data_IF_039147996261
#
_entry.id   IF_039147996261
#
_cell.length_a   1.000
_cell.length_b   1.000
_cell.length_c   1.000
_cell.angle_alpha   90.00
_cell.angle_beta   90.00
_cell.angle_gamma   90.00
#
_symmetry.space_group_name_H-M   'P 1'
#
loop_
_entity.id
_entity.type
_entity.pdbx_description
1 polymer ?
#
# COMPACT_ATOMS: atom_id res chain seq x y z
N UNK A 1 -20.45 -12.32 -5.78
CA UNK A 1 -19.48 -12.32 -4.69
C UNK A 1 -18.79 -10.95 -4.38
N UNK A 2 -18.77 -10.70 -3.06
CA UNK A 2 -18.57 -9.01 -2.93
C UNK A 2 -16.94 -9.24 -2.52
N UNK A 3 -16.28 -8.58 -3.01
CA UNK A 3 -15.02 -8.01 -2.89
C UNK A 3 -14.87 -7.28 -1.52
N UNK A 4 -13.78 -7.46 -0.91
CA UNK A 4 -13.77 -6.23 0.61
C UNK A 4 -12.35 -5.80 0.42
N UNK A 5 -11.88 -4.73 -0.24
CA UNK A 5 -10.66 -3.79 -0.37
C UNK A 5 -10.55 -3.01 0.98
N UNK A 6 -9.98 -3.18 1.67
CA UNK A 6 -9.91 -1.89 3.01
C UNK A 6 -7.67 -1.47 2.68
N UNK A 7 -7.78 -0.26 2.69
CA UNK A 7 -6.97 -0.11 3.27
C UNK A 7 -6.35 0.70 4.57
N UNK A 8 -5.17 1.06 5.37
CA UNK A 8 -4.82 1.72 6.03
C UNK A 8 -3.35 2.36 6.20
N UNK A 9 -3.03 3.62 7.38
CA UNK A 9 -1.52 3.36 7.30
C UNK A 9 -0.90 2.78 8.18
N UNK A 10 0.47 2.15 7.73
CA UNK A 10 0.82 0.69 8.59
C UNK A 10 2.04 1.88 8.92
N UNK A 11 2.84 2.53 8.42
CA UNK A 11 3.67 3.59 9.06
C UNK A 11 3.73 4.90 9.14
N UNK A 12 4.26 6.32 9.94
CA UNK A 12 4.35 7.77 9.67
C UNK A 12 5.33 7.93 9.83
N UNK A 13 6.48 8.42 9.02
CA UNK A 13 7.42 8.87 8.65
C UNK A 13 8.49 7.44 9.38
N UNK A 14 9.30 7.48 10.64
CA UNK A 14 9.83 6.54 11.15
C UNK A 14 9.37 5.48 11.95
N UNK A 15 7.93 5.99 12.50
CA UNK A 15 6.94 5.20 13.43
C UNK A 15 6.35 4.05 12.40
N UNK A 16 6.48 2.51 12.74
CA UNK A 16 5.79 2.04 12.25
C UNK A 16 4.68 1.51 12.88
N UNK A 17 3.78 0.83 12.76
CA UNK A 17 2.25 0.23 13.58
C UNK A 17 2.38 -1.44 13.88
N UNK A 18 2.47 -2.25 14.77
CA UNK A 18 2.14 -3.48 14.63
C UNK A 18 0.98 -3.89 13.41
N UNK A 19 1.47 -4.31 12.30
CA UNK A 19 0.42 -5.22 11.54
C UNK A 19 0.28 -6.32 12.11
N UNK A 20 -0.04 -7.44 12.83
CA UNK A 20 -0.22 -8.29 13.49
C UNK A 20 -1.75 -7.94 14.20
N UNK A 21 -1.66 -6.71 14.99
CA UNK A 21 -2.96 -6.13 15.37
C UNK A 21 -4.09 -5.51 14.72
N UNK A 22 -3.66 -5.57 12.98
CA UNK A 22 -5.05 -5.12 12.22
C UNK A 22 -6.35 -5.35 12.61
N UNK A 23 -6.79 -4.30 12.36
CA UNK A 23 -8.06 -4.14 13.01
C UNK A 23 -8.80 -2.94 11.96
N UNK A 24 -9.72 -3.37 11.12
CA UNK A 24 -10.84 -2.94 9.98
C UNK A 24 -11.56 -2.25 10.75
N UNK A 25 -12.03 -2.20 12.01
CA UNK A 25 -13.00 -1.49 12.68
C UNK A 25 -12.62 0.04 13.74
N UNK A 26 -11.10 0.02 12.98
CA UNK A 26 -11.09 1.16 13.98
C UNK A 26 -9.92 2.18 12.68
N UNK A 27 -9.73 1.92 11.09
CA UNK A 27 -8.76 2.82 10.38
C UNK A 27 -9.66 3.45 10.44
N UNK A 28 -11.03 3.62 10.11
CA UNK A 28 -12.00 4.76 9.88
C UNK A 28 -12.50 5.43 10.99
N UNK A 29 -12.02 5.06 12.12
CA UNK A 29 -12.66 6.15 13.28
C UNK A 29 -11.34 7.09 14.37
N UNK A 30 -10.36 6.66 13.10
CA UNK A 30 -9.07 7.90 13.75
C UNK A 30 -8.35 8.66 12.40
N UNK A 31 -8.23 9.35 12.83
CA UNK A 31 -7.46 10.29 11.57
C UNK A 31 -6.47 9.95 10.25
N UNK A 32 -5.71 9.01 10.89
CA UNK A 32 -4.74 8.99 10.40
C UNK A 32 -4.53 7.58 9.55
N UNK A 33 -6.11 6.83 9.55
CA UNK A 33 -6.33 5.52 8.97
C UNK A 33 -5.48 4.13 9.42
N UNK A 34 -5.33 4.38 10.80
CA UNK A 34 -4.35 3.25 11.47
C UNK A 34 -5.00 2.20 11.73
N UNK A 35 -4.33 1.12 11.38
CA UNK A 35 -5.70 -0.54 11.78
C UNK A 35 -5.01 -0.89 13.82
N UNK A 36 -4.17 -0.15 14.00
CA UNK A 36 -3.84 -0.34 15.13
C UNK A 36 -3.48 0.72 16.23
N UNK A 37 -4.96 0.71 16.97
CA UNK A 37 -5.47 1.48 17.71
C UNK A 37 -4.10 2.34 19.03
N UNK A 38 -2.97 1.39 19.51
CA UNK A 38 -1.96 1.59 20.35
C UNK A 38 -1.10 2.55 20.03
N UNK A 39 -0.76 2.84 18.81
CA UNK A 39 0.28 3.65 18.02
C UNK A 39 -0.18 5.16 17.63
N UNK A 40 -1.71 5.56 17.46
CA UNK A 40 -2.07 6.60 17.22
C UNK A 40 -1.92 7.62 18.24
N UNK A 41 -1.87 7.76 19.38
CA UNK A 41 -1.40 8.84 20.31
C UNK A 41 -0.11 9.41 19.98
N UNK A 42 0.73 8.42 19.58
CA UNK A 42 2.19 8.56 19.18
C UNK A 42 2.29 9.23 18.11
N UNK A 43 2.10 8.96 16.86
CA UNK A 43 1.46 8.96 15.49
C UNK A 43 0.91 10.65 15.76
N UNK A 44 -0.36 11.20 16.83
CA UNK A 44 -0.49 12.42 16.76
C UNK A 44 0.71 13.30 17.65
N UNK A 45 1.56 13.21 18.37
CA UNK A 45 2.36 13.63 19.06
C UNK A 45 3.47 14.06 17.96
N UNK A 46 4.13 12.96 17.18
CA UNK A 46 4.96 13.09 15.98
C UNK A 46 4.70 13.49 15.38
N UNK A 47 3.39 13.66 14.59
CA UNK A 47 3.14 14.55 13.26
C UNK A 47 2.86 16.07 13.76
N UNK A 48 2.37 16.26 15.23
CA UNK A 48 2.76 17.97 15.64
C UNK A 48 3.90 18.55 15.60
N UNK A 49 4.95 17.48 16.02
CA UNK A 49 5.79 18.35 15.95
C UNK A 49 6.66 18.46 14.55
N UNK A 50 6.69 17.31 13.79
CA UNK A 50 6.83 17.68 12.42
C UNK A 50 6.33 19.16 11.82
N UNK A 51 5.21 18.81 12.49
CA UNK A 51 4.46 20.52 11.86
C UNK A 51 4.87 21.62 12.05
N UNK A 52 5.11 21.64 13.37
CA UNK A 52 5.65 22.91 14.28
C UNK A 52 6.97 22.76 13.74
N UNK A 53 7.99 21.87 13.53
CA UNK A 53 9.56 21.91 12.78
C UNK A 53 9.41 22.73 11.00
N UNK A 54 8.06 22.74 11.13
CA UNK A 54 7.42 23.48 9.59
C UNK A 54 8.38 22.21 8.34
N UNK A 55 8.41 20.96 8.64
CA UNK A 55 8.60 20.17 7.87
C UNK A 55 7.37 19.25 7.63
N UNK A 56 7.67 18.29 6.67
CA UNK A 56 6.49 16.63 6.83
C UNK A 56 7.67 15.76 7.05
N UNK A 57 6.75 14.51 6.65
CA UNK A 57 6.98 12.83 6.51
C UNK A 57 6.26 11.99 5.84
N UNK A 58 6.96 11.12 5.19
CA UNK A 58 6.50 10.25 4.48
C UNK A 58 5.33 9.41 5.17
N UNK A 59 4.75 8.16 4.47
CA UNK A 59 4.17 7.59 4.92
C UNK A 59 4.09 5.99 4.03
N UNK A 60 3.36 4.87 4.64
CA UNK A 60 3.63 3.05 4.04
C UNK A 60 1.94 2.69 4.43
N UNK A 61 1.45 3.08 2.93
CA UNK A 61 0.28 2.40 3.06
C UNK A 61 0.11 1.27 2.58
N UNK A 62 -0.90 0.46 3.45
CA UNK A 62 -0.83 -0.81 2.70
C UNK A 62 -2.52 -1.36 2.89
N UNK A 63 -2.94 -1.93 1.19
CA UNK A 63 -3.94 -2.31 0.99
C UNK A 63 -4.08 -3.81 1.00
N UNK A 64 -5.39 -4.58 1.42
CA UNK A 64 -5.96 -5.37 1.77
C UNK A 64 -6.99 -6.12 1.20
N UNK A 65 -7.06 -7.26 -0.01
CA UNK A 65 -8.31 -7.42 -0.54
C UNK A 65 -8.65 -8.51 -0.30
N UNK A 66 -9.89 -9.10 -0.22
CA UNK A 66 -10.22 -9.98 0.27
C UNK A 66 -12.18 -10.71 -0.22
N UNK A 67 -11.83 -12.01 -0.38
CA UNK A 67 -13.08 -13.09 -1.06
C UNK A 67 -12.81 -12.77 -2.78
N UNK A 68 -11.64 -12.54 -3.13
CA UNK A 68 -10.60 -12.54 -4.85
C UNK A 68 -10.95 -13.63 -5.35
N UNK A 69 -11.46 -14.33 -5.85
CA UNK A 69 -11.14 -15.45 -6.91
C UNK A 69 -9.87 -15.81 -7.38
N UNK A 70 -9.48 -17.35 -7.30
CA UNK A 70 -8.77 -17.65 -8.02
C UNK A 70 -8.75 -17.54 -9.33
N UNK A 71 -7.10 -17.57 -10.06
CA UNK A 71 -7.09 -16.87 -11.27
C UNK A 71 -7.37 -15.83 -11.88
N UNK A 72 -7.28 -14.72 -11.22
CA UNK A 72 -7.20 -13.29 -12.04
C UNK A 72 -6.08 -12.76 -12.31
N UNK A 73 -5.78 -12.39 -13.01
CA UNK A 73 -4.34 -12.00 -13.80
C UNK A 73 -3.92 -12.62 -15.35
N UNK A 74 -3.12 -12.62 -15.64
CA UNK A 74 -2.30 -13.37 -16.83
C UNK A 74 -1.09 -13.62 -16.47
N UNK A 75 -0.89 -14.54 -16.83
CA UNK A 75 1.07 -14.87 -16.79
C UNK A 75 1.66 -14.02 -18.07
N UNK A 76 2.74 -13.33 -17.66
CA UNK A 76 3.90 -12.93 -18.32
C UNK A 76 3.30 -11.36 -18.87
N UNK A 77 2.44 -11.28 -19.44
CA UNK A 77 2.03 -9.79 -19.97
C UNK A 77 1.25 -9.28 -19.42
N UNK A 78 0.16 -9.56 -18.66
CA UNK A 78 -0.83 -8.58 -17.58
C UNK A 78 -1.17 -9.48 -16.25
N UNK A 79 0.36 -9.38 -15.69
CA UNK A 79 0.22 -10.00 -14.38
C UNK A 79 -0.72 -9.34 -13.77
N UNK A 80 -1.19 -9.54 -12.58
CA UNK A 80 -1.96 -9.23 -11.68
C UNK A 80 -1.05 -8.44 -10.41
N UNK A 81 -0.22 -8.68 -10.49
CA UNK A 81 0.88 -7.73 -9.20
C UNK A 81 1.43 -6.91 -10.20
N UNK A 82 2.18 -7.07 -11.30
CA UNK A 82 2.40 -6.00 -12.40
C UNK A 82 1.23 -4.82 -12.49
N UNK A 83 0.14 -4.98 -12.61
CA UNK A 83 -0.96 -4.08 -13.31
C UNK A 83 -1.00 -3.54 -11.85
N UNK A 84 -1.04 -3.96 -10.48
CA UNK A 84 -1.28 -3.50 -9.42
C UNK A 84 0.01 -2.27 -9.34
N UNK A 85 1.26 -2.76 -9.18
CA UNK A 85 2.48 -2.01 -8.63
C UNK A 85 2.54 -0.86 -9.41
N UNK A 86 2.01 -0.84 -10.85
CA UNK A 86 1.72 0.20 -11.88
C UNK A 86 0.74 1.15 -11.07
N UNK A 87 -0.31 1.05 -10.97
CA UNK A 87 -1.15 1.37 -10.46
C UNK A 87 -1.29 2.55 -9.42
N UNK A 88 -0.14 1.28 -8.25
CA UNK A 88 0.23 1.98 -6.95
C UNK A 88 1.14 3.20 -7.47
N UNK A 89 2.09 2.76 -7.85
CA UNK A 89 3.18 3.81 -8.58
C UNK A 89 2.37 4.64 -9.04
N UNK A 90 1.48 5.32 -9.90
CA UNK A 90 1.19 5.93 -10.36
C UNK A 90 0.65 6.97 -9.73
N UNK A 91 0.01 6.60 -8.02
CA UNK A 91 -0.19 7.65 -7.10
C UNK A 91 0.86 8.65 -6.77
N UNK A 92 0.40 10.51 -7.56
CA UNK A 92 1.02 11.17 -6.65
C UNK A 92 2.33 10.78 -5.34
N UNK A 93 3.43 11.16 -5.38
CA UNK A 93 4.31 10.99 -4.54
C UNK A 93 4.50 9.59 -4.33
N UNK A 94 3.99 8.52 -4.63
CA UNK A 94 4.62 7.20 -4.42
C UNK A 94 6.14 6.64 -5.05
N UNK A 95 6.59 6.24 -4.36
CA UNK A 95 8.18 6.12 -4.83
C UNK A 95 8.45 4.71 -4.56
N UNK A 96 7.83 3.43 -4.01
CA UNK A 96 7.84 2.25 -3.93
C UNK A 96 6.54 1.22 -3.88
N UNK A 97 6.68 -0.03 -4.50
CA UNK A 97 5.09 -0.68 -4.25
C UNK A 97 5.86 -2.39 -3.59
N UNK A 98 5.15 -2.98 -2.97
CA UNK A 98 5.40 -4.47 -2.31
C UNK A 98 4.14 -4.89 -2.65
N UNK A 99 4.72 -6.17 -3.18
CA UNK A 99 3.33 -7.30 -3.08
C UNK A 99 3.41 -8.47 -2.17
N UNK A 100 2.59 -9.11 -0.93
CA UNK A 100 2.54 -9.28 0.11
C UNK A 100 4.33 -8.81 0.85
N UNK A 101 5.37 -10.67 1.18
CA UNK A 101 6.48 -9.83 1.70
C UNK A 101 7.39 -8.63 0.69
N UNK A 102 7.16 -8.54 -0.19
CA UNK A 102 8.05 -6.96 -1.07
C UNK A 102 9.47 -7.59 -1.10
N UNK A 103 9.97 -6.28 -1.02
CA UNK A 103 11.20 -6.37 -0.82
C UNK A 103 12.34 -7.36 0.58
N UNK A 104 11.16 -7.67 1.67
CA UNK A 104 11.96 -8.47 2.49
C UNK A 104 12.05 -10.13 2.18
N UNK A 105 11.40 -10.21 0.88
CA UNK A 105 11.94 -11.37 0.40
C UNK A 105 12.74 -12.06 -0.04
N UNK A 106 14.26 -10.70 -0.59
CA UNK A 106 15.39 -10.86 -0.23
C UNK A 106 15.89 -11.22 0.84
N UNK A 107 15.49 -11.33 1.83
CA UNK A 107 16.14 -11.83 3.20
C UNK A 107 15.89 -13.08 3.51
N UNK A 108 14.93 -13.78 2.95
CA UNK A 108 14.04 -15.25 3.47
C UNK A 108 14.95 -16.19 2.50
N UNK A 109 14.73 -17.51 3.69
CA UNK A 109 15.60 -18.67 2.80
C UNK A 109 13.97 -19.01 1.63
N UNK A 110 14.37 -20.17 0.92
CA UNK A 110 13.50 -20.59 -0.05
C UNK A 110 12.40 -21.42 1.35
N UNK A 111 12.67 -22.11 1.82
CA UNK A 111 12.11 -22.75 3.01
C UNK A 111 10.70 -22.06 3.26
N UNK A 112 11.46 -20.88 4.03
CA UNK A 112 10.72 -19.45 4.68
C UNK A 112 9.91 -18.60 3.75
N UNK A 113 9.93 -18.05 2.73
CA UNK A 113 9.53 -17.76 1.72
C UNK A 113 8.20 -18.66 1.26
N UNK A 114 8.41 -19.65 1.22
CA UNK A 114 7.32 -20.78 0.04
C UNK A 114 5.91 -21.05 1.24
N UNK A 115 4.98 -20.77 0.75
CA UNK A 115 4.06 -20.29 1.57
C UNK A 115 3.03 -22.14 1.06
N UNK A 116 3.43 -22.79 1.87
CA UNK A 116 2.78 -24.19 2.20
C UNK A 116 1.20 -24.42 1.88
N UNK A 117 0.66 -24.97 1.52
CA UNK A 117 -0.41 -25.62 0.83
C UNK A 117 -0.29 -27.27 1.74
N UNK A 118 -1.84 -27.05 2.44
CA UNK A 118 -2.10 -28.04 2.26
C UNK A 118 -3.65 -28.13 2.57
N UNK A 119 -4.45 -29.70 2.15
CA UNK A 119 -5.62 -29.89 1.57
C UNK A 119 -6.41 -30.95 2.78
N UNK A 120 -7.24 -30.33 3.16
CA UNK A 120 -8.45 -31.86 3.72
C UNK A 120 -10.21 -31.42 3.03
N UNK A 121 -9.78 -32.88 2.55
CA UNK A 121 -11.04 -32.98 1.31
C UNK A 121 -11.10 -32.13 0.21
N UNK A 122 -12.35 -30.87 0.17
CA UNK A 122 -12.34 -30.01 -0.63
C UNK A 122 -11.87 -28.43 -0.75
N UNK A 123 -11.52 -28.44 0.81
CA UNK A 123 -10.93 -27.41 1.37
C UNK A 123 -9.50 -27.39 1.15
N UNK A 124 -8.92 -26.08 0.41
CA UNK A 124 -7.30 -25.70 0.40
C UNK A 124 -7.18 -24.96 1.40
N UNK A 125 -5.71 -25.07 1.81
CA UNK A 125 -5.43 -23.98 3.43
C UNK A 125 -4.17 -23.68 2.69
N UNK A 126 -3.56 -22.69 2.76
CA UNK A 126 -1.92 -21.79 2.71
C UNK A 126 -2.07 -21.70 4.27
N UNK A 127 -0.85 -22.29 4.96
CA UNK A 127 -0.30 -22.03 5.97
C UNK A 127 0.35 -20.61 6.12
N UNK A 128 0.94 -19.62 4.98
CA UNK A 128 1.47 -18.02 5.10
C UNK A 128 0.66 -17.45 4.34
N UNK A 129 1.33 -16.60 3.78
CA UNK A 129 0.76 -15.23 2.70
C UNK A 129 2.36 -14.26 2.48
N UNK A 130 3.28 -15.24 2.19
CA UNK A 130 4.19 -14.14 1.83
C UNK A 130 4.01 -13.70 0.44
N UNK A 131 3.73 -14.49 -0.57
CA UNK A 131 3.21 -14.01 -1.90
C UNK A 131 2.33 -12.99 -2.00
N UNK A 132 1.31 -12.49 -0.81
CA UNK A 132 0.68 -12.30 -1.02
C UNK A 132 -0.45 -11.59 -1.51
N UNK A 133 -0.81 -13.28 -1.94
CA UNK A 133 -1.96 -13.54 -2.71
C UNK A 133 -2.21 -13.64 -3.85
N UNK A 134 -0.77 -13.70 -4.86
CA UNK A 134 -0.51 -13.51 -6.10
C UNK A 134 0.40 -14.38 -6.34
N UNK A 135 0.53 -15.55 -7.17
CA UNK A 135 1.57 -16.49 -7.68
C UNK A 135 1.60 -16.52 -9.24
N UNK A 136 2.75 -16.34 -9.49
CA UNK A 136 3.25 -16.28 -11.35
C UNK A 136 2.34 -15.53 -11.30
N UNK A 137 1.84 -14.58 -11.10
CA UNK A 137 0.82 -13.40 -11.69
C UNK A 137 -0.46 -13.27 -11.76
N UNK A 138 -1.03 -14.88 -10.89
CA UNK A 138 -2.50 -14.39 -10.74
C UNK A 138 -2.76 -14.87 -9.19
N UNK A 139 -4.21 -14.33 -9.05
CA UNK A 139 -4.65 -14.55 -7.48
C UNK A 139 -4.49 -16.06 -7.19
N UNK A 140 -4.21 -16.15 -6.33
CA UNK A 140 -4.62 -17.63 -5.42
C UNK A 140 -5.68 -17.83 -4.61
N UNK A 141 -6.52 -16.60 -4.40
CA UNK A 141 -7.70 -17.13 -3.28
C UNK A 141 -7.15 -16.54 -1.77
N UNK A 142 -5.64 -16.72 -1.49
CA UNK A 142 -5.36 -15.94 -0.18
C UNK A 142 -6.04 -14.22 -0.48
N UNK A 143 -5.77 -13.37 1.11
CA UNK A 143 -6.00 -11.88 0.95
C UNK A 143 -4.72 -11.47 -0.20
N UNK A 144 -5.58 -10.57 -1.00
CA UNK A 144 -4.30 -9.73 -1.75
C UNK A 144 -4.00 -8.40 -0.79
N UNK A 145 -2.60 -8.95 -0.68
CA UNK A 145 -1.52 -7.50 0.52
C UNK A 145 -0.96 -6.70 -0.74
N UNK A 146 -0.84 -5.54 -0.56
CA UNK A 146 -0.30 -4.27 -1.79
C UNK A 146 -0.27 -3.62 -0.24
N UNK A 147 1.41 -2.98 -0.19
CA UNK A 147 1.75 -1.99 0.42
C UNK A 147 3.00 -0.76 -0.66
N UNK A 148 2.63 0.32 -0.39
CA UNK A 148 3.28 1.81 -1.01
C UNK A 148 3.76 2.66 -0.22
N UNK A 149 4.73 3.16 -0.56
CA UNK A 149 5.60 4.43 -0.14
C UNK A 149 5.31 5.46 -0.58
N UNK A 150 4.95 6.39 -0.30
CA UNK A 150 4.41 7.81 -0.41
C UNK A 150 5.41 8.72 0.63
N UNK A 151 6.35 9.38 -0.46
CA UNK A 151 7.21 10.39 -0.31
C UNK A 151 6.83 11.46 0.71
N UNK A 152 7.88 12.53 1.74
CA UNK A 152 7.07 13.05 2.14
C UNK A 152 7.50 14.90 1.40
N UNK A 153 5.91 15.17 1.85
CA UNK A 153 5.43 16.19 1.19
C UNK A 153 6.96 17.49 0.76
N UNK A 154 6.69 18.00 -0.73
CA UNK A 154 8.29 18.65 -0.97
C UNK A 154 7.65 20.10 -0.60
N UNK A 155 6.34 20.62 -0.53
CA UNK A 155 5.91 22.26 -0.20
C UNK A 155 6.18 22.40 1.58
N UNK A 156 7.13 22.98 2.22
CA UNK A 156 7.72 23.12 3.56
C UNK A 156 8.02 24.47 3.99
N UNK A 157 8.12 24.92 5.06
CA UNK A 157 7.95 26.08 5.35
C UNK A 157 9.97 26.44 5.52
N UNK A 158 10.52 25.05 5.77
CA UNK A 158 12.33 25.15 5.67
C UNK A 158 12.68 25.52 4.58
N UNK A 159 13.61 26.94 3.79
CA UNK A 159 13.80 27.21 2.91
C UNK A 159 14.86 25.80 2.26
N UNK A 160 14.69 25.63 1.10
CA UNK A 160 15.38 25.01 0.40
C UNK A 160 15.76 25.14 -1.04
N UNK A 161 17.34 24.93 -1.52
CA UNK A 161 18.02 25.57 -2.69
C UNK A 161 17.31 24.69 -3.56
N UNK A 162 16.88 25.80 -4.93
CA UNK A 162 16.68 25.40 -6.11
C UNK A 162 17.28 26.36 -7.30
N UNK A 163 16.27 26.09 -8.66
CA UNK A 163 17.14 27.11 -9.70
C UNK A 163 15.63 27.72 -9.90
N UNK A 164 16.00 28.47 -10.62
CA UNK A 164 14.36 29.12 -10.97
C UNK A 164 14.71 29.07 -12.43
N UNK A 165 13.14 29.37 -13.40
CA UNK A 165 12.91 29.23 -14.97
C UNK A 165 14.22 29.55 -15.88
N UNK A 166 14.86 29.74 -15.47
CA UNK A 166 16.00 30.54 -16.24
C UNK A 166 17.68 29.87 -15.89
N UNK A 167 16.85 28.79 -15.01
CA UNK A 167 18.00 28.57 -14.04
C UNK A 167 19.16 28.83 -13.13
N UNK A 168 18.99 30.18 -12.93
CA UNK A 168 19.90 30.65 -11.66
C UNK A 168 19.29 30.08 -10.59
N UNK A 169 20.37 29.61 -9.51
CA UNK A 169 20.39 29.66 -8.26
C UNK A 169 20.07 30.22 -7.18
N UNK A 170 18.54 29.93 -6.77
CA UNK A 170 17.86 30.49 -5.93
C UNK A 170 17.71 29.45 -4.75
N UNK A 171 16.43 30.07 -3.67
CA UNK A 171 15.50 29.38 -2.85
C UNK A 171 14.10 29.60 -2.75
N UNK A 172 14.14 28.52 -2.10
CA UNK A 172 12.22 28.11 -2.35
C UNK A 172 11.81 28.44 -0.67
N UNK A 173 10.88 28.69 -0.13
CA UNK A 173 9.92 28.23 0.91
C UNK A 173 8.56 28.25 0.40
N UNK A 174 8.01 27.95 0.98
CA UNK A 174 6.10 27.75 1.10
C UNK A 174 5.62 27.94 2.20
N UNK A 175 5.48 28.84 1.92
CA UNK A 175 4.75 29.39 3.58
C UNK A 175 2.82 28.89 3.12
N UNK A 176 2.19 28.64 4.16
CA UNK A 176 0.68 28.28 4.46
C UNK A 176 0.43 27.14 5.37
N UNK A 177 -0.70 26.67 5.37
CA UNK A 177 -0.88 25.05 5.43
C UNK A 177 -0.68 24.52 4.65
N UNK A 178 0.25 23.72 4.49
CA UNK A 178 0.65 22.44 4.45
C UNK A 178 0.02 21.13 5.02
N UNK A 179 0.54 20.13 4.04
CA UNK A 179 -0.36 18.63 4.68
C UNK A 179 1.06 18.21 4.91
N UNK A 180 1.47 17.81 6.45
CA UNK A 180 2.29 17.38 6.87
C UNK A 180 2.97 15.87 6.33
N UNK A 181 1.57 15.57 6.28
CA UNK A 181 1.70 13.39 5.59
C UNK A 181 0.40 13.69 4.70
N UNK A 182 0.95 13.56 3.31
CA UNK A 182 0.22 13.61 2.48
C UNK A 182 -0.34 12.16 1.63
N UNK A 183 0.61 11.24 2.54
CA UNK A 183 0.45 9.71 2.58
C UNK A 183 -0.86 9.43 3.48
N UNK A 184 -0.89 9.82 4.16
CA UNK A 184 -2.23 9.78 5.22
C UNK A 184 -3.52 9.75 4.25
N UNK A 185 -4.33 10.69 3.28
CA UNK A 185 -4.95 10.80 2.33
C UNK A 185 -4.66 9.70 1.20
N UNK A 186 -3.53 9.00 0.91
CA UNK A 186 -3.41 7.86 -0.02
C UNK A 186 -4.00 6.75 0.27
N UNK A 187 -4.57 6.35 1.31
CA UNK A 187 -5.89 5.33 1.71
C UNK A 187 -6.69 4.99 0.69
N UNK A 188 -7.54 5.74 0.53
CA UNK A 188 -8.55 5.99 -0.60
C UNK A 188 -8.29 5.75 -1.51
N UNK A 189 -7.24 6.73 -1.69
CA UNK A 189 -6.49 6.54 -3.26
C UNK A 189 -6.76 5.24 -3.82
N UNK A 190 -5.60 4.60 -3.21
CA UNK A 190 -5.14 3.80 -2.97
C UNK A 190 -5.95 1.96 -2.94
N UNK A 191 -7.02 2.17 -2.33
CA UNK A 191 -8.17 1.36 -2.49
C UNK A 191 -8.88 1.52 -3.80
N UNK A 192 -9.40 2.69 -4.47
CA UNK A 192 -10.01 2.69 -5.35
C UNK A 192 -9.22 2.13 -6.69
N UNK A 193 -7.89 2.43 -6.58
CA UNK A 193 -6.36 1.60 -7.38
C UNK A 193 -6.98 0.22 -7.77
N UNK A 194 -6.98 -0.29 -6.72
CA UNK A 194 -7.05 -1.42 -6.64
C UNK A 194 -8.23 -1.81 -7.16
N UNK A 195 -9.39 -1.38 -6.74
CA UNK A 195 -10.58 -1.51 -6.96
C UNK A 195 -10.76 -1.99 -8.60
N UNK A 196 -10.07 -0.83 -9.43
CA UNK A 196 -10.21 -0.85 -10.55
C UNK A 196 -9.60 -1.96 -11.56
N UNK A 197 -8.18 -2.11 -10.85
CA UNK A 197 -7.28 -3.20 -11.60
C UNK A 197 -8.11 -4.28 -11.10
N UNK A 198 -8.86 -4.80 -10.27
CA UNK A 198 -9.33 -5.78 -10.07
C UNK A 198 -10.76 -6.43 -10.90
N UNK A 199 -11.32 -4.82 -11.20
CA UNK A 199 -12.42 -5.21 -11.72
C UNK A 199 -11.78 -5.44 -13.12
N UNK A 200 -10.95 -4.80 -14.02
CA UNK A 200 -10.42 -5.17 -15.02
C UNK A 200 -9.98 -6.45 -15.05
N UNK A 201 -9.00 -6.91 -14.49
CA UNK A 201 -8.82 -8.58 -14.59
C UNK A 201 -10.45 -9.55 -14.02
N UNK A 202 -11.17 -9.56 -13.68
CA UNK A 202 -12.55 -9.92 -13.46
C UNK A 202 -13.25 -10.07 -14.39
N UNK A 203 -13.31 -8.91 -14.79
CA UNK A 203 -13.99 -9.07 -16.82
C UNK A 203 -13.23 -9.60 -17.85
N UNK A 204 -12.16 -9.60 -17.79
CA UNK A 204 -11.18 -10.75 -18.58
C UNK A 204 -10.86 -11.93 -18.03
N UNK A 205 -11.08 -12.09 -17.05
CA UNK A 205 -11.36 -13.29 -17.10
C UNK A 205 -12.86 -14.10 -17.30
N UNK A 206 -13.90 -13.14 -17.02
CA UNK A 206 -15.01 -13.25 -17.08
C UNK A 206 -15.63 -13.66 -19.05
N UNK A 207 -14.77 -12.81 -19.61
CA UNK A 207 -14.76 -12.78 -20.89
C UNK A 207 -13.89 -14.25 -21.73
N UNK A 208 -12.80 -14.27 -21.26
CA UNK A 208 -12.08 -15.41 -21.65
C UNK A 208 -12.69 -17.05 -21.46
N UNK A 209 -13.41 -16.93 -20.10
CA UNK A 209 -13.33 -17.96 -19.27
C UNK A 209 -15.08 -18.40 -19.25
N UNK A 210 -15.50 -17.63 -19.59
CA UNK A 210 -17.25 -17.93 -19.83
C UNK A 210 -17.92 -18.16 -18.47
N UNK A 211 -17.30 -18.41 -17.08
CA UNK A 211 -17.96 -17.92 -16.14
C UNK A 211 -18.40 -17.19 -15.09
#
# INVERSE_FOLDING_TARGET
KRFKVIGAVTQLGILGCDVRKWNDKTIRKNPFFCPDKSIVKLWEKYLLSIRKSGSSCGAVIEIRARGIPVGLGAPIYSKLDMDLASAMMSINAVKGVNIGSGMNSAQLTGEQNSDEISRKGKKLKFHSNNAGGILGGISTGQEIVVSFAVKPTSSILKSRKTIDKFGKNTSISVKGRHDPCVGIRAVPIGEAMLNCVLLDHYLLNKAQCGK
#
